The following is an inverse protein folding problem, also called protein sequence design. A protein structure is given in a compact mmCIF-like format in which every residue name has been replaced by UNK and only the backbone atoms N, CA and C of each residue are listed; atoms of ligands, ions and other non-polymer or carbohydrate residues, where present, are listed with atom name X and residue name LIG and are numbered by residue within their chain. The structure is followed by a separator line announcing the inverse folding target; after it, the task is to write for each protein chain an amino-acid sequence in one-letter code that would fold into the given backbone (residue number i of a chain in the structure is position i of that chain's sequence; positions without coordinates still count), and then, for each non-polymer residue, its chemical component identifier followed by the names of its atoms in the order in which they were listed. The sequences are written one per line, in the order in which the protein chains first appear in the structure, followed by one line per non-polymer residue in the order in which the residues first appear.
data_IF_363411317929
#
_entry.id   IF_363411317929
#
_cell.length_a   1.000
_cell.length_b   1.000
_cell.length_c   1.000
_cell.angle_alpha   90.00
_cell.angle_beta   90.00
_cell.angle_gamma   90.00
#
_symmetry.space_group_name_H-M   'P 1'
#
loop_
_entity.id
_entity.type
_entity.pdbx_description
1 polymer ?
#
# COMPACT_ATOMS: atom_id res chain seq x y z
N UNK A 1 1.28 -8.47 -12.62
CA UNK A 1 2.73 -8.55 -12.50
C UNK A 1 2.39 -7.83 -11.26
N UNK A 2 1.05 -6.30 -10.96
CA UNK A 2 0.95 -6.33 -9.75
C UNK A 2 0.51 -7.16 -8.62
N UNK A 3 -0.16 -8.06 -8.55
CA UNK A 3 -0.38 -9.10 -7.61
C UNK A 3 1.08 -9.54 -6.98
N UNK A 4 1.56 -10.07 -7.95
CA UNK A 4 3.08 -11.00 -7.52
C UNK A 4 4.15 -9.56 -6.85
N UNK A 5 4.42 -8.24 -7.12
CA UNK A 5 5.00 -7.40 -6.49
C UNK A 5 4.59 -7.27 -5.33
N UNK A 6 3.67 -7.19 -5.14
CA UNK A 6 2.62 -6.86 -3.52
C UNK A 6 3.02 -8.32 -2.71
N UNK A 7 2.50 -9.12 -3.35
CA UNK A 7 3.13 -10.48 -2.42
C UNK A 7 4.71 -10.57 -2.63
N UNK A 8 5.45 -10.32 -2.98
CA UNK A 8 6.85 -10.25 -2.55
C UNK A 8 7.45 -8.90 -1.48
N UNK A 9 6.55 -8.06 -1.29
CA UNK A 9 6.57 -6.85 -0.70
C UNK A 9 6.03 -7.55 0.71
N UNK A 10 4.73 -8.28 0.91
CA UNK A 10 4.54 -9.16 1.61
C UNK A 10 5.29 -9.77 2.46
N UNK A 11 6.05 -11.10 1.90
CA UNK A 11 6.90 -12.03 1.84
C UNK A 11 8.00 -11.53 2.89
N UNK A 12 8.64 -10.32 2.12
CA UNK A 12 9.96 -9.74 2.94
C UNK A 12 9.23 -8.69 4.05
N UNK A 13 8.01 -8.20 4.08
CA UNK A 13 7.80 -7.80 5.45
C UNK A 13 7.59 -8.66 6.49
N UNK A 14 7.22 -9.62 5.91
CA UNK A 14 7.06 -10.69 7.39
C UNK A 14 8.31 -11.39 7.69
N UNK A 15 9.08 -11.61 6.71
CA UNK A 15 10.47 -11.88 7.34
C UNK A 15 11.62 -10.58 7.91
N UNK A 16 10.76 -9.78 8.07
CA UNK A 16 11.61 -7.94 8.83
C UNK A 16 12.83 -7.66 8.10
N UNK A 17 12.52 -7.82 6.39
CA UNK A 17 13.72 -7.66 5.24
C UNK A 17 13.19 -5.91 5.53
N UNK A 18 13.99 -4.90 4.97
CA UNK A 18 14.31 -3.72 4.11
C UNK A 18 13.18 -3.64 2.46
N UNK A 19 12.13 -3.52 2.57
CA UNK A 19 11.77 -3.61 1.25
C UNK A 19 11.54 -2.18 0.59
N UNK A 20 12.55 -2.35 -0.46
CA UNK A 20 13.28 -2.41 -1.79
C UNK A 20 12.03 -1.69 -3.24
N UNK A 21 12.05 -0.62 -3.70
CA UNK A 21 11.14 -0.71 -4.75
C UNK A 21 11.85 -1.53 -5.96
N UNK A 22 10.96 -2.24 -6.75
CA UNK A 22 11.28 -3.19 -7.24
C UNK A 22 11.21 -2.53 -9.41
N UNK A 23 12.51 -3.04 -10.07
CA UNK A 23 12.21 -2.77 -11.32
C UNK A 23 12.11 -4.35 -12.53
N UNK A 24 10.73 -4.31 -12.93
CA UNK A 24 10.79 -5.55 -13.75
C UNK A 24 10.60 -4.97 -15.69
N UNK A 25 11.52 -5.57 -16.58
CA UNK A 25 10.78 -5.68 -17.85
C UNK A 25 9.52 -6.65 -18.08
N UNK A 26 8.30 -6.49 -19.14
CA UNK A 26 7.19 -7.05 -18.93
C UNK A 26 7.38 -6.93 -20.41
N UNK A 27 7.00 -8.47 -20.59
CA UNK A 27 6.73 -8.60 -22.50
C UNK A 27 7.60 -8.03 -23.23
N UNK A 28 8.87 -7.46 -22.77
CA UNK A 28 10.06 -6.97 -23.90
C UNK A 28 10.02 -5.83 -24.10
N UNK A 29 8.69 -5.08 -23.81
CA UNK A 29 8.54 -3.72 -24.02
C UNK A 29 8.54 -3.05 -23.10
N UNK A 30 7.64 -3.39 -21.86
CA UNK A 30 7.26 -2.29 -20.85
C UNK A 30 7.62 -2.64 -19.58
N UNK A 31 8.57 -1.07 -19.08
CA UNK A 31 9.35 -1.41 -18.14
C UNK A 31 8.22 -1.27 -17.08
N UNK A 32 8.20 -1.68 -15.89
CA UNK A 32 6.85 -1.74 -14.90
C UNK A 32 8.02 -1.70 -13.44
N UNK A 33 7.83 -0.61 -12.59
CA UNK A 33 8.32 -0.10 -10.97
C UNK A 33 6.91 -0.29 -10.12
N UNK A 34 7.48 -1.32 -9.17
CA UNK A 34 6.54 -0.76 -7.90
C UNK A 34 7.68 -0.14 -6.73
N UNK A 35 6.50 0.57 -6.04
CA UNK A 35 7.64 0.71 -4.45
C UNK A 35 6.79 0.14 -3.29
N UNK A 36 6.77 -0.18 -2.32
CA UNK A 36 5.90 0.15 -1.07
C UNK A 36 5.87 0.95 -0.19
N UNK A 37 4.73 0.92 0.04
CA UNK A 37 3.84 2.19 0.38
C UNK A 37 3.83 2.03 2.65
N UNK A 38 4.42 2.62 3.38
CA UNK A 38 4.29 2.28 4.57
C UNK A 38 3.84 3.16 5.51
N UNK A 39 2.78 2.93 6.69
CA UNK A 39 1.75 3.65 7.24
C UNK A 39 2.75 4.63 7.90
N UNK A 40 2.65 5.71 7.99
CA UNK A 40 3.50 6.45 9.07
C UNK A 40 2.30 7.04 9.93
N UNK A 41 2.77 7.75 11.05
CA UNK A 41 2.20 7.91 12.31
C UNK A 41 0.19 8.20 11.99
N UNK A 42 0.99 9.57 10.95
CA UNK A 42 -0.46 10.67 10.61
C UNK A 42 -1.40 9.72 9.87
N UNK A 43 -0.99 8.85 8.85
CA UNK A 43 -2.04 7.81 8.19
C UNK A 43 -2.75 7.06 8.86
N UNK A 44 -2.26 7.11 10.11
CA UNK A 44 -3.34 6.25 11.21
C UNK A 44 -4.26 6.94 11.74
N UNK A 45 -4.47 8.30 11.66
CA UNK A 45 -5.78 9.24 11.70
C UNK A 45 -6.86 8.80 10.88
N UNK A 46 -6.65 8.13 9.54
CA UNK A 46 -7.55 8.10 8.95
C UNK A 46 -7.68 6.16 8.53
N UNK A 47 -6.78 5.86 8.57
CA UNK A 47 -6.46 3.80 8.01
C UNK A 47 -6.46 3.71 9.30
N UNK A 48 -6.55 3.87 10.76
CA UNK A 48 -6.10 3.37 12.25
C UNK A 48 -7.14 2.82 12.24
N UNK A 49 -6.71 1.96 13.55
CA UNK A 49 -8.18 1.41 14.29
C UNK A 49 -8.89 2.48 14.50
N UNK A 50 -10.39 1.74 14.53
CA UNK A 50 -11.51 3.12 15.01
C UNK A 50 -11.36 3.04 16.46
N UNK A 51 -11.90 4.12 17.26
CA UNK A 51 -11.72 4.71 18.64
C UNK A 51 -10.43 4.32 19.16
N UNK A 52 -9.41 4.48 18.26
CA UNK A 52 -7.75 3.99 19.13
C UNK A 52 -7.29 5.14 18.30
N UNK A 53 -6.31 4.94 17.12
CA UNK A 53 -6.06 5.63 16.08
C UNK A 53 -6.74 6.67 15.33
N UNK A 54 -8.05 5.77 14.99
CA UNK A 54 -8.63 7.20 14.17
C UNK A 54 -9.51 7.32 15.40
N UNK A 55 -9.87 8.44 15.22
CA UNK A 55 -11.17 9.53 15.46
C UNK A 55 -12.33 8.72 15.30
N UNK A 56 -13.36 8.85 16.22
CA UNK A 56 -14.94 8.14 16.04
C UNK A 56 -15.54 8.99 14.80
N UNK A 57 -15.47 10.38 14.87
CA UNK A 57 -16.48 11.07 13.70
C UNK A 57 -15.69 11.07 12.37
N UNK A 58 -13.95 10.91 12.57
CA UNK A 58 -13.21 10.27 11.15
C UNK A 58 -13.82 9.08 10.45
N UNK A 59 -13.94 8.49 11.23
CA UNK A 59 -14.73 6.97 10.83
C UNK A 59 -15.56 6.90 10.85
N UNK A 60 -17.22 7.79 11.19
CA UNK A 60 -18.15 8.05 11.10
C UNK A 60 -18.23 8.51 9.10
N UNK A 61 -18.01 9.76 9.07
CA UNK A 61 -17.72 9.96 7.38
C UNK A 61 -16.55 9.48 6.74
N UNK A 62 -16.00 8.76 7.03
CA UNK A 62 -15.17 7.68 6.03
C UNK A 62 -16.49 6.70 5.47
N UNK A 63 -16.51 5.64 6.37
CA UNK A 63 -17.58 4.73 6.75
C UNK A 63 -18.99 4.80 5.30
N UNK A 64 -19.11 6.65 5.68
CA UNK A 64 -20.51 7.33 5.30
C UNK A 64 -20.01 7.36 3.34
N UNK A 65 -19.29 7.66 3.62
CA UNK A 65 -18.59 7.76 1.89
C UNK A 65 -17.96 6.71 1.05
N UNK A 66 -17.54 5.90 2.11
CA UNK A 66 -16.68 4.62 1.55
C UNK A 66 -17.30 3.74 2.42
N UNK A 67 -18.55 2.24 2.44
CA UNK A 67 -19.44 1.85 3.06
C UNK A 67 -18.74 0.48 2.94
N UNK A 68 -17.81 0.10 1.74
CA UNK A 68 -16.83 -1.01 0.90
C UNK A 68 -15.68 -1.16 1.90
N UNK A 69 -15.25 0.11 2.59
CA UNK A 69 -13.29 0.80 2.79
C UNK A 69 -12.73 -0.69 3.47
N UNK A 70 -11.82 -1.06 2.83
CA UNK A 70 -11.26 -2.11 3.67
C UNK A 70 -9.36 -1.68 4.24
N UNK A 71 -9.45 -0.29 3.87
CA UNK A 71 -8.26 0.28 4.60
C UNK A 71 -8.04 1.32 5.45
N UNK A 72 -8.50 0.06 6.48
CA UNK A 72 -8.43 0.48 7.77
C UNK A 72 -7.73 -0.41 9.10
N UNK A 73 -7.71 0.02 10.44
CA UNK A 73 -6.88 -1.09 11.05
C UNK A 73 -5.26 -1.14 11.31
N UNK A 74 -4.78 -0.20 10.48
CA UNK A 74 -3.27 -0.36 10.33
C UNK A 74 -2.57 0.40 11.43
N UNK A 75 -1.65 -0.54 11.72
CA UNK A 75 -0.74 0.38 12.81
C UNK A 75 0.61 1.19 11.79
N UNK A 76 1.14 2.31 12.72
CA UNK A 76 2.66 2.74 11.79
C UNK A 76 3.62 1.64 11.85
N UNK A 77 4.22 1.80 10.57
CA UNK A 77 5.24 0.53 9.95
C UNK A 77 4.25 -0.30 9.28
N UNK A 78 3.17 -0.92 8.99
CA UNK A 78 2.67 -1.70 8.16
C UNK A 78 3.07 -1.43 6.64
N UNK A 79 2.68 -2.64 6.44
CA UNK A 79 3.06 -2.53 4.80
C UNK A 79 1.03 -1.60 4.33
N UNK A 80 1.04 -1.05 3.71
CA UNK A 80 -0.36 -0.29 3.39
C UNK A 80 -0.19 -0.94 1.81
N UNK A 81 0.51 -0.99 1.02
CA UNK A 81 -0.01 -1.52 -0.33
C UNK A 81 1.51 -1.27 -1.08
N UNK A 82 1.16 -0.57 -2.11
CA UNK A 82 2.69 -0.29 -2.95
C UNK A 82 2.33 0.68 -4.51
N UNK A 83 2.95 1.51 -5.14
CA UNK A 83 2.88 2.38 -6.18
C UNK A 83 3.16 1.10 -7.44
N UNK A 84 2.35 1.80 -8.23
CA UNK A 84 2.68 0.67 -9.52
C UNK A 84 2.70 1.77 -10.35
N UNK A 85 3.82 1.67 -11.31
CA UNK A 85 3.55 2.79 -12.78
C UNK A 85 4.50 1.76 -13.88
N UNK A 86 3.84 1.78 -14.90
CA UNK A 86 4.48 0.66 -15.94
C UNK A 86 4.81 2.09 -17.34
N UNK A 87 5.84 2.21 -17.37
CA UNK A 87 6.30 2.56 -18.63
C UNK A 87 6.07 1.79 -19.96
N UNK A 88 5.86 2.70 -21.27
CA UNK A 88 5.93 1.65 -22.62
C UNK A 88 7.39 2.43 -23.37
N UNK A 89 7.78 1.52 -23.65
CA UNK A 89 9.16 1.78 -23.96
C UNK A 89 9.22 2.27 -25.44
N UNK A 90 9.21 3.38 -25.83
CA UNK A 90 9.52 4.15 -27.77
C UNK A 90 10.55 3.84 -28.07
N UNK A 91 10.21 3.02 -29.29
CA UNK A 91 11.52 2.72 -30.14
C UNK A 91 12.43 4.21 -30.38
#
# INVERSE_FOLDING_TARGET
WERAALLSFEKEDQAGEELKPVVQLLDGQHVAFAAPIRVMSLCTKCHGKEGETMDAAAARVIRSLYPDDQATGYAEGDLRGMWSIVFTLKE
#
